data_IF_940508936465
#
_entry.id   IF_940508936465
#
_cell.length_a   1.000
_cell.length_b   1.000
_cell.length_c   1.000
_cell.angle_alpha   90.00
_cell.angle_beta   90.00
_cell.angle_gamma   90.00
#
_symmetry.space_group_name_H-M   'P 1'
#
loop_
_entity.id
_entity.type
_entity.pdbx_description
1 polymer ?
#
# COMPACT_ATOMS: atom_id res chain seq x y z
N UNK A 1 -7.00 23.89 -18.68
CA UNK A 1 -6.53 22.16 -18.28
C UNK A 1 -5.26 22.00 -17.73
N UNK A 2 -4.38 22.80 -17.39
CA UNK A 2 -2.88 22.67 -16.47
C UNK A 2 -3.14 22.48 -15.32
N UNK A 3 -4.55 22.95 -14.65
CA UNK A 3 -4.68 23.06 -12.91
C UNK A 3 -5.04 21.66 -12.87
N UNK A 4 -6.05 20.47 -13.56
CA UNK A 4 -6.26 19.72 -12.76
C UNK A 4 -5.01 18.44 -13.15
N UNK A 5 -4.19 18.27 -13.98
CA UNK A 5 -3.13 17.15 -14.34
C UNK A 5 -2.41 17.86 -13.19
N UNK A 6 -1.67 19.01 -12.97
CA UNK A 6 -0.97 19.80 -11.95
C UNK A 6 -1.32 18.87 -10.79
N UNK A 7 -2.77 18.85 -9.69
CA UNK A 7 -2.84 18.73 -8.89
C UNK A 7 -3.00 16.67 -8.54
N UNK A 8 -3.29 15.90 -10.17
CA UNK A 8 -3.44 14.77 -9.92
C UNK A 8 -1.90 14.21 -9.84
N UNK A 9 -1.04 15.16 -10.23
CA UNK A 9 0.74 14.72 -10.17
C UNK A 9 1.30 15.53 -8.53
N UNK A 10 0.60 16.12 -8.06
CA UNK A 10 0.88 16.49 -6.48
C UNK A 10 -0.42 15.38 -6.09
N UNK A 11 -1.26 15.26 -6.10
CA UNK A 11 -1.65 13.69 -5.01
C UNK A 11 -0.78 12.71 -5.51
N UNK A 12 -0.66 12.30 -6.25
CA UNK A 12 0.36 10.79 -6.83
C UNK A 12 1.78 10.92 -5.92
N UNK A 13 2.08 12.07 -5.94
CA UNK A 13 3.03 12.56 -5.22
C UNK A 13 3.24 12.72 -3.63
N UNK A 14 2.34 13.07 -3.19
CA UNK A 14 2.30 13.36 -2.01
C UNK A 14 1.97 11.76 -1.53
N UNK A 15 0.85 11.21 -1.68
CA UNK A 15 0.97 9.42 -1.79
C UNK A 15 2.19 9.13 -1.73
N UNK A 16 3.25 9.07 -2.70
CA UNK A 16 3.99 8.15 -2.64
C UNK A 16 5.22 8.53 -1.84
N UNK A 17 5.26 9.50 -1.50
CA UNK A 17 6.01 9.98 0.21
C UNK A 17 5.33 9.47 1.02
N UNK A 18 4.27 9.65 1.52
CA UNK A 18 3.61 8.92 2.24
C UNK A 18 3.71 7.37 2.62
N UNK A 19 3.73 7.13 1.61
CA UNK A 19 4.11 5.79 1.46
C UNK A 19 5.51 5.23 1.53
N UNK A 20 6.50 6.09 0.91
CA UNK A 20 8.01 6.41 1.50
C UNK A 20 7.63 6.28 2.94
N UNK A 21 7.13 7.24 3.40
CA UNK A 21 7.57 7.18 4.76
C UNK A 21 7.00 6.76 5.65
N UNK A 22 6.03 5.78 5.38
CA UNK A 22 5.55 4.79 6.13
C UNK A 22 5.95 3.22 5.92
N UNK A 23 6.57 3.21 4.78
CA UNK A 23 7.42 1.90 4.41
C UNK A 23 9.43 1.78 4.74
N UNK A 24 9.10 2.99 4.90
CA UNK A 24 11.02 3.02 4.85
C UNK A 24 11.58 2.54 6.10
N UNK A 25 10.70 2.82 7.17
CA UNK A 25 11.54 2.34 8.50
C UNK A 25 10.72 1.02 9.04
N UNK A 26 10.03 0.03 8.21
CA UNK A 26 9.85 -1.49 8.22
C UNK A 26 10.77 -1.86 7.34
N UNK A 27 11.50 -0.89 6.10
CA UNK A 27 12.46 -1.74 5.37
C UNK A 27 13.75 -1.84 5.80
N UNK A 28 14.18 -0.76 6.60
CA UNK A 28 15.54 -0.26 6.93
C UNK A 28 15.49 -0.64 8.86
N UNK A 29 14.82 -1.79 8.84
CA UNK A 29 14.29 -2.26 10.25
C UNK A 29 14.10 -1.41 11.45
N UNK A 30 14.50 0.28 11.45
CA UNK A 30 14.26 1.48 12.27
C UNK A 30 12.88 0.69 13.39
N UNK A 31 11.88 0.32 12.92
CA UNK A 31 10.78 -0.60 13.77
C UNK A 31 11.44 -1.59 15.21
N UNK A 32 12.50 -1.40 15.17
CA UNK A 32 13.06 -2.80 15.77
C UNK A 32 12.10 -2.44 17.40
N UNK A 33 11.38 -3.13 18.11
CA UNK A 33 10.58 -3.18 19.56
C UNK A 33 11.62 -2.55 20.85
N UNK A 34 11.43 -1.68 21.58
CA UNK A 34 12.31 -1.01 22.90
C UNK A 34 11.08 -1.50 23.64
N UNK A 35 11.93 -2.04 24.96
CA UNK A 35 11.30 -2.57 26.48
C UNK A 35 10.52 -1.18 27.16
N UNK A 36 10.47 -0.11 26.41
CA UNK A 36 9.70 0.83 27.02
C UNK A 36 8.38 1.03 26.25
N UNK A 37 8.04 0.38 24.91
CA UNK A 37 7.02 0.42 24.25
C UNK A 37 5.89 -0.06 25.11
N UNK A 38 4.67 0.38 24.38
CA UNK A 38 3.24 -0.36 25.02
C UNK A 38 3.11 -1.56 24.20
N UNK A 39 3.04 -2.56 25.23
CA UNK A 39 3.28 -4.56 24.82
C UNK A 39 2.14 -4.30 23.59
N UNK A 40 1.11 -3.96 23.08
CA UNK A 40 0.55 -3.90 22.15
C UNK A 40 1.50 -3.39 20.47
N UNK A 41 1.65 -1.78 21.19
CA UNK A 41 3.01 -1.36 19.75
C UNK A 41 4.07 -2.51 19.54
N UNK A 42 4.36 -3.21 20.58
CA UNK A 42 5.95 -3.84 20.27
C UNK A 42 5.25 -5.29 19.45
N UNK A 43 3.95 -5.82 19.96
CA UNK A 43 3.18 -7.12 19.33
C UNK A 43 3.00 -6.46 17.62
N UNK A 44 2.33 -5.52 17.28
CA UNK A 44 2.27 -4.69 15.57
C UNK A 44 4.28 -5.08 15.41
N UNK A 45 4.72 -4.75 16.13
CA UNK A 45 6.07 -4.15 15.59
C UNK A 45 6.61 -5.63 15.17
N UNK A 46 7.05 -6.30 16.00
CA UNK A 46 6.57 -7.91 15.72
C UNK A 46 5.93 -8.27 14.81
N UNK A 47 4.38 -8.30 14.46
CA UNK A 47 3.57 -8.92 13.72
C UNK A 47 4.19 -8.85 12.13
N UNK A 48 4.06 -7.62 11.79
CA UNK A 48 4.14 -6.68 10.13
C UNK A 48 5.47 -6.08 9.98
N UNK A 49 6.25 -5.39 11.00
CA UNK A 49 7.00 -3.99 10.69
C UNK A 49 8.43 -4.86 10.92
N UNK A 50 8.46 -5.90 11.69
CA UNK A 50 10.00 -6.20 11.95
C UNK A 50 9.89 -7.89 11.78
N UNK A 51 10.97 -7.86 11.29
CA UNK A 51 11.52 -9.57 10.80
C UNK A 51 13.01 -9.19 10.97
N UNK A 52 13.06 -10.54 12.32
CA UNK A 52 14.79 -10.66 12.62
C UNK A 52 15.85 -11.03 12.00
N UNK A 53 15.02 -11.92 11.12
CA UNK A 53 16.19 -12.59 10.02
C UNK A 53 15.96 -11.33 8.92
N UNK A 54 15.86 -10.59 8.84
CA UNK A 54 16.35 -9.59 7.69
C UNK A 54 16.47 -8.34 8.41
N UNK A 55 16.55 -8.40 9.78
CA UNK A 55 17.63 -7.17 10.61
C UNK A 55 18.44 -7.68 11.57
N UNK A 56 18.76 -9.14 11.49
CA UNK A 56 19.88 -9.84 11.74
C UNK A 56 19.89 -9.43 13.59
N UNK A 57 18.49 -9.92 13.72
CA UNK A 57 18.79 -9.43 15.31
C UNK A 57 17.12 -10.23 15.83
N UNK A 58 17.60 -10.92 17.31
CA UNK A 58 16.37 -11.48 17.16
C UNK A 58 16.00 -10.80 18.49
N UNK A 59 14.83 -10.39 18.69
CA UNK A 59 14.41 -9.47 20.00
C UNK A 59 13.69 -10.45 21.25
N UNK A 60 13.59 -9.90 21.92
CA UNK A 60 12.66 -11.01 23.40
C UNK A 60 12.09 -10.45 24.02
N UNK A 61 10.72 -10.73 23.89
CA UNK A 61 9.28 -10.10 24.34
C UNK A 61 9.03 -10.56 26.15
N UNK A 62 8.86 -10.11 27.15
CA UNK A 62 7.93 -9.89 27.96
C UNK A 62 6.64 -10.11 27.82
N UNK A 63 6.12 -11.21 28.25
CA UNK A 63 4.79 -11.53 28.60
C UNK A 63 4.04 -12.12 29.91
N UNK A 64 3.20 -11.48 30.33
CA UNK A 64 2.85 -11.80 32.09
C UNK A 64 1.46 -12.34 31.35
N UNK A 65 1.26 -14.20 31.75
CA UNK A 65 0.19 -14.73 31.65
C UNK A 65 -0.66 -14.47 33.16
N UNK A 66 -1.91 -14.52 33.30
CA UNK A 66 -2.61 -14.94 34.23
C UNK A 66 -3.33 -15.77 34.44
N UNK A 67 -2.52 -16.83 34.78
CA UNK A 67 -3.41 -17.95 35.71
C UNK A 67 -4.06 -18.52 36.63
N UNK A 68 -5.29 -18.70 36.90
CA UNK A 68 -5.23 -19.32 38.40
C UNK A 68 -5.43 -18.34 38.80
N UNK A 69 -5.44 -16.62 39.46
CA UNK A 69 -5.31 -15.86 39.96
C UNK A 69 -3.58 -15.72 40.10
N UNK A 70 -2.92 -16.08 39.88
CA UNK A 70 -1.45 -16.14 39.67
C UNK A 70 -0.68 -15.43 38.40
N UNK A 71 0.24 -14.50 38.33
CA UNK A 71 0.89 -13.96 37.20
C UNK A 71 2.26 -14.58 36.94
N UNK A 72 1.97 -15.02 35.94
CA UNK A 72 3.22 -15.67 35.28
C UNK A 72 4.11 -14.88 34.14
N UNK A 73 5.20 -14.57 34.58
CA UNK A 73 5.97 -13.95 33.58
C UNK A 73 6.79 -14.89 32.53
N UNK A 74 6.82 -14.89 31.46
CA UNK A 74 7.71 -15.67 30.48
C UNK A 74 8.39 -14.55 29.42
N UNK A 75 9.42 -15.13 29.19
CA UNK A 75 10.03 -14.42 27.66
C UNK A 75 10.01 -15.42 26.89
N UNK A 76 8.89 -14.76 25.72
CA UNK A 76 9.52 -15.27 24.30
C UNK A 76 10.53 -14.85 23.52
N UNK A 77 10.95 -15.55 22.46
CA UNK A 77 12.03 -14.71 21.21
C UNK A 77 11.72 -15.47 20.09
N UNK A 78 11.36 -14.53 19.18
CA UNK A 78 10.77 -15.62 17.95
C UNK A 78 12.39 -15.08 17.04
N UNK A 79 12.53 -16.19 16.60
CA UNK A 79 13.72 -16.52 15.51
C UNK A 79 13.70 -15.88 14.12
N UNK A 80 12.34 -16.60 14.10
CA UNK A 80 12.00 -16.37 12.34
C UNK A 80 10.33 -15.90 12.66
N UNK A 81 10.10 -14.94 11.93
CA UNK A 81 8.59 -14.40 11.60
C UNK A 81 8.06 -14.38 9.96
N UNK A 82 7.58 -15.75 9.48
CA UNK A 82 7.38 -15.43 7.95
C UNK A 82 6.31 -14.81 7.72
N UNK A 83 5.43 -14.19 8.84
CA UNK A 83 4.38 -13.10 8.40
C UNK A 83 5.14 -11.84 8.35
N UNK A 84 5.79 -11.16 8.91
CA UNK A 84 6.48 -9.89 8.66
C UNK A 84 7.71 -10.40 7.89
N UNK A 85 8.28 -11.55 7.11
CA UNK A 85 8.92 -11.23 6.22
C UNK A 85 7.99 -11.21 4.72
N UNK A 86 7.15 -12.11 4.63
CA UNK A 86 6.24 -12.05 3.20
C UNK A 86 5.88 -10.49 3.53
N UNK A 87 5.23 -9.80 4.37
CA UNK A 87 4.51 -8.80 4.78
C UNK A 87 5.95 -7.45 3.74
N UNK A 88 6.99 -7.56 4.56
CA UNK A 88 8.20 -6.98 4.11
C UNK A 88 8.45 -7.00 2.25
N UNK A 89 8.07 -8.01 2.11
CA UNK A 89 8.42 -8.64 1.01
C UNK A 89 7.58 -7.44 -0.29
N UNK A 90 5.73 -8.06 0.41
CA UNK A 90 4.85 -7.31 -0.12
C UNK A 90 4.64 -5.67 -0.16
N UNK A 91 5.59 -5.18 1.12
CA UNK A 91 6.08 -4.05 1.04
C UNK A 91 6.69 -2.95 -0.38
N UNK A 92 7.92 -3.77 0.06
CA UNK A 92 8.72 -3.74 -1.27
C UNK A 92 8.17 -3.97 -3.02
N UNK A 93 7.40 -4.79 -3.06
CA UNK A 93 6.64 -5.00 -4.37
C UNK A 93 5.67 -3.71 -4.40
N UNK A 94 5.03 -3.29 -3.60
CA UNK A 94 3.79 -1.90 -3.59
C UNK A 94 4.99 -1.36 -3.84
N UNK A 95 5.76 -0.66 -2.92
CA UNK A 95 6.49 0.80 -3.04
C UNK A 95 7.21 0.78 -4.36
N UNK A 96 7.54 -0.39 -5.27
CA UNK A 96 8.07 -0.27 -6.22
C UNK A 96 6.76 -0.15 -7.28
N UNK A 97 5.70 -0.54 -7.24
CA UNK A 97 4.56 -0.13 -8.09
C UNK A 97 4.53 1.56 -7.88
N UNK A 98 4.01 2.14 -6.81
CA UNK A 98 3.93 3.30 -6.31
C UNK A 98 4.87 4.47 -7.04
N UNK A 99 6.30 4.15 -6.99
CA UNK A 99 7.60 4.45 -7.64
C UNK A 99 7.78 4.71 -9.11
N UNK A 100 7.21 3.44 -9.59
CA UNK A 100 7.24 3.69 -11.17
C UNK A 100 5.95 4.39 -11.66
N UNK A 101 4.48 3.99 -10.93
CA UNK A 101 3.58 4.75 -10.90
C UNK A 101 3.53 6.34 -11.20
N UNK A 102 5.16 6.99 -9.96
CA UNK A 102 4.97 8.12 -10.05
C UNK A 102 5.68 8.67 -10.97
N UNK A 103 7.16 7.70 -11.81
CA UNK A 103 7.70 8.11 -13.02
C UNK A 103 6.73 8.29 -14.04
N UNK A 104 5.47 6.84 -14.23
CA UNK A 104 5.24 6.95 -15.09
C UNK A 104 3.99 8.32 -15.63
N UNK A 105 3.60 8.91 -14.45
CA UNK A 105 2.93 10.38 -13.87
C UNK A 105 3.76 10.98 -14.33
N UNK A 106 5.27 11.63 -13.93
CA UNK A 106 6.35 12.80 -14.71
C UNK A 106 6.04 12.85 -16.44
N UNK A 107 6.45 11.21 -16.47
CA UNK A 107 6.29 10.65 -18.31
C UNK A 107 4.99 11.69 -19.52
N UNK A 108 3.95 11.30 -18.42
CA UNK A 108 2.59 11.52 -18.96
C UNK A 108 2.87 13.62 -18.93
N UNK A 109 2.96 13.88 -17.80
CA UNK A 109 3.51 15.18 -17.92
C UNK A 109 4.10 15.86 -19.02
N UNK A 110 5.28 15.12 -18.87
CA UNK A 110 6.01 16.19 -19.97
C UNK A 110 5.56 15.32 -21.51
N UNK A 111 4.84 14.30 -22.22
CA UNK A 111 4.46 14.19 -23.13
C UNK A 111 3.25 14.95 -23.24
N UNK A 112 2.12 15.33 -22.28
CA UNK A 112 0.94 16.16 -22.54
C UNK A 112 1.56 17.58 -23.33
N UNK A 113 2.72 17.83 -22.86
CA UNK A 113 3.18 19.36 -23.45
C UNK A 113 3.60 18.82 -25.19
N UNK A 114 3.96 17.73 -25.47
CA UNK A 114 3.82 17.38 -26.91
C UNK A 114 3.08 16.25 -27.38
N UNK A 115 2.12 17.14 -28.63
CA UNK A 115 1.30 16.45 -29.02
C UNK A 115 0.99 15.01 -29.67
N UNK A 116 2.15 14.58 -29.74
CA UNK A 116 2.23 13.33 -31.25
C UNK A 116 2.65 12.31 -29.78
N UNK A 117 3.45 12.03 -28.51
CA UNK A 117 3.54 11.31 -28.09
C UNK A 117 2.48 10.28 -27.06
N UNK A 118 1.45 11.28 -26.32
CA UNK A 118 0.66 11.54 -25.40
C UNK A 118 -0.18 9.61 -25.13
N UNK A 119 0.19 8.48 -25.88
CA UNK A 119 -0.42 8.01 -25.63
C UNK A 119 0.35 6.61 -24.90
N UNK A 120 1.79 6.80 -25.36
CA UNK A 120 2.02 5.67 -25.10
C UNK A 120 2.23 5.30 -23.50
N UNK A 121 2.48 6.67 -22.65
CA UNK A 121 3.17 6.75 -21.00
C UNK A 121 1.46 6.36 -20.68
N UNK A 122 0.46 6.88 -20.90
CA UNK A 122 -0.91 6.75 -20.76
C UNK A 122 -1.25 5.56 -20.48
N UNK A 123 -1.11 4.52 -21.21
CA UNK A 123 -1.50 3.33 -20.64
C UNK A 123 -0.70 2.43 -19.85
N UNK A 124 0.75 2.05 -19.79
CA UNK A 124 1.28 1.54 -18.58
C UNK A 124 1.08 2.57 -17.41
N UNK A 125 0.47 3.86 -17.30
CA UNK A 125 0.64 4.78 -15.96
C UNK A 125 -1.18 4.06 -15.92
N UNK A 126 -1.86 3.66 -16.60
CA UNK A 126 -3.41 3.08 -16.09
C UNK A 126 -3.38 1.41 -15.80
N UNK A 127 -2.65 1.02 -16.16
CA UNK A 127 -2.29 -0.11 -15.82
C UNK A 127 -1.57 -0.83 -14.39
N UNK A 128 -0.58 0.18 -14.18
CA UNK A 128 -0.07 0.39 -13.17
C UNK A 128 -0.40 0.93 -11.70
N UNK A 129 -1.53 2.11 -12.15
CA UNK A 129 -2.66 3.08 -10.79
C UNK A 129 -3.98 1.53 -10.86
N UNK A 130 -3.85 0.66 -12.13
CA UNK A 130 -5.00 -0.06 -11.65
C UNK A 130 -4.72 -1.12 -10.54
N UNK A 131 -3.34 -1.88 -10.55
CA UNK A 131 -2.39 -2.70 -9.82
C UNK A 131 -2.30 -2.56 -8.28
N UNK A 132 -1.83 -1.10 -8.31
CA UNK A 132 -1.39 -0.26 -7.16
C UNK A 132 -3.09 -0.30 -6.33
N UNK A 133 -4.43 -0.01 -6.92
CA UNK A 133 -5.86 0.17 -5.94
C UNK A 133 -5.97 -1.90 -5.96
N UNK A 134 -5.58 -2.63 -6.87
CA UNK A 134 -5.97 -3.67 -6.61
C UNK A 134 -4.93 -4.40 -4.99
N UNK A 135 -3.91 -4.11 -5.16
CA UNK A 135 -2.73 -4.29 -4.17
C UNK A 135 -2.68 -3.96 -2.89
N UNK A 136 -3.76 -2.49 -2.83
CA UNK A 136 -3.80 -1.90 -1.21
C UNK A 136 -5.45 -2.65 -1.11
N UNK A 137 -6.05 -2.90 -1.70
CA UNK A 137 -7.43 -4.33 -1.89
C UNK A 137 -7.15 -5.24 -0.95
N UNK A 138 -6.36 -6.26 -1.56
CA UNK A 138 -5.55 -7.10 -1.34
C UNK A 138 -4.91 -7.09 0.34
N UNK A 139 -4.36 -5.73 0.51
CA UNK A 139 -4.06 -5.43 2.07
C UNK A 139 -4.95 -5.01 3.13
N UNK A 140 -6.12 -4.35 2.49
CA UNK A 140 -7.01 -4.25 3.30
C UNK A 140 -8.21 -5.67 3.35
N UNK A 141 -7.74 -6.44 2.58
CA UNK A 141 -8.69 -7.88 3.24
C UNK A 141 -7.74 -8.48 4.45
N UNK A 142 -6.28 -9.25 3.88
CA UNK A 142 -5.34 -9.11 4.63
C UNK A 142 -5.38 -8.47 6.00
N UNK A 143 -5.69 -7.47 6.37
CA UNK A 143 -5.86 -7.10 7.54
C UNK A 143 -7.02 -7.33 8.10
N UNK A 144 -8.36 -7.41 7.28
CA UNK A 144 -9.52 -7.55 7.94
C UNK A 144 -9.64 -9.35 8.19
N UNK A 145 -8.71 -9.89 7.76
CA UNK A 145 -8.87 -11.60 7.83
C UNK A 145 -7.97 -11.57 9.27
N UNK A 146 -6.98 -10.71 9.39
CA UNK A 146 -6.07 -11.00 10.37
C UNK A 146 -6.76 -10.04 12.01
N UNK A 147 -7.60 -9.77 11.80
CA UNK A 147 -8.68 -9.47 12.80
C UNK A 147 -9.09 -10.43 14.02
N UNK A 148 -9.20 -11.49 12.84
CA UNK A 148 -9.88 -12.79 13.68
C UNK A 148 -8.19 -13.62 14.09
N UNK A 149 -7.38 -13.29 14.33
CA UNK A 149 -5.70 -13.87 15.05
C UNK A 149 -5.35 -12.47 15.60
N UNK A 150 -5.95 -11.38 15.60
CA UNK A 150 -5.39 -9.97 16.63
C UNK A 150 -6.23 -10.17 17.60
N UNK A 151 -7.27 -10.69 18.15
CA UNK A 151 -8.04 -10.46 19.01
C UNK A 151 -7.73 -10.38 20.69
N UNK A 152 -6.20 -11.05 20.48
CA UNK A 152 -5.71 -11.20 21.73
C UNK A 152 -4.02 -11.02 21.92
N UNK A 153 -3.16 -10.89 22.99
CA UNK A 153 -1.45 -11.04 22.52
C UNK A 153 -1.17 -12.50 22.40
N UNK A 154 -1.63 -13.69 23.12
CA UNK A 154 -1.77 -15.03 23.02
C UNK A 154 -1.73 -15.35 21.44
N UNK A 155 -3.06 -14.99 20.96
CA UNK A 155 -3.47 -15.60 19.74
C UNK A 155 -2.45 -15.30 18.72
N UNK A 156 -1.78 -13.47 18.48
CA UNK A 156 -0.92 -13.46 18.20
C UNK A 156 0.24 -14.28 17.91
N UNK A 157 0.91 -14.38 19.29
CA UNK A 157 1.41 -15.23 19.65
C UNK A 157 1.75 -16.79 18.96
N UNK A 158 0.50 -17.63 19.02
CA UNK A 158 0.18 -18.72 18.40
C UNK A 158 -0.14 -18.24 16.69
N UNK A 159 -0.89 -17.04 16.21
CA UNK A 159 -0.62 -17.36 14.76
C UNK A 159 1.09 -16.99 14.13
N UNK A 160 1.94 -16.22 14.56
CA UNK A 160 3.44 -16.33 14.22
C UNK A 160 4.09 -18.14 14.18
N UNK A 161 3.62 -18.57 15.86
CA UNK A 161 4.18 -19.96 16.08
C UNK A 161 3.47 -20.87 14.75
N UNK A 162 2.14 -20.69 14.71
CA UNK A 162 1.04 -21.77 14.28
C UNK A 162 1.63 -22.41 13.03
N UNK A 163 2.94 -21.43 12.40
CA UNK A 163 3.47 -22.11 10.94
C UNK A 163 4.58 -23.34 11.11
N UNK A 164 5.32 -23.35 11.90
CA UNK A 164 6.19 -24.05 12.06
C UNK A 164 7.32 -23.81 13.56
N UNK A 165 6.60 -23.34 14.33
CA UNK A 165 7.74 -23.64 15.68
C UNK A 165 8.72 -22.79 15.74
N UNK A 166 8.62 -21.79 15.08
CA UNK A 166 9.40 -20.44 15.75
C UNK A 166 9.40 -19.56 16.67
N UNK A 167 8.36 -19.64 17.42
CA UNK A 167 8.50 -18.91 18.63
C UNK A 167 9.10 -19.83 19.59
N UNK A 168 10.03 -19.41 20.39
CA UNK A 168 10.56 -19.78 21.71
C UNK A 168 10.49 -19.25 23.36
N UNK A 169 10.04 -20.49 24.04
CA UNK A 169 9.46 -19.55 25.64
C UNK A 169 10.11 -20.05 26.58
N UNK A 170 10.88 -19.75 27.49
CA UNK A 170 11.43 -20.07 28.67
C UNK A 170 10.60 -21.33 29.79
N UNK A 171 9.29 -21.04 29.61
CA UNK A 171 8.44 -22.00 30.54
C UNK A 171 7.04 -22.37 29.63
N UNK A 172 7.63 -23.36 28.88
CA UNK A 172 6.53 -23.76 27.75
C UNK A 172 5.21 -24.58 28.70
N UNK A 173 5.77 -24.98 29.82
CA UNK A 173 4.20 -26.06 30.30
C UNK A 173 3.32 -25.41 31.14
N UNK A 174 3.40 -24.08 31.12
CA UNK A 174 2.48 -23.56 31.95
C UNK A 174 1.50 -22.27 31.43
N UNK A 175 2.15 -22.28 30.31
CA UNK A 175 1.23 -21.01 29.72
C UNK A 175 -0.12 -21.34 28.88
N UNK A 176 -1.51 -21.67 29.61
CA UNK A 176 -2.74 -21.44 28.95
C UNK A 176 -2.77 -20.27 28.39
N UNK A 177 -2.86 -19.68 27.10
CA UNK A 177 -3.52 -18.82 26.24
C UNK A 177 -4.50 -17.92 26.43
N UNK A 178 -5.52 -19.17 27.22
CA UNK A 178 -6.54 -18.40 27.27
C UNK A 178 -7.01 -17.11 27.95
N UNK A 179 -6.24 -16.50 28.82
CA UNK A 179 -6.52 -15.48 29.83
C UNK A 179 -6.05 -14.01 29.24
N UNK A 180 -5.94 -13.52 28.02
CA UNK A 180 -5.85 -12.14 28.44
C UNK A 180 -6.53 -11.01 28.23
N UNK A 181 -7.14 -9.67 28.06
CA UNK A 181 -7.75 -9.09 28.47
C UNK A 181 -7.90 -7.66 27.26
N UNK A 182 -6.47 -7.58 27.13
CA UNK A 182 -6.48 -6.54 25.85
C UNK A 182 -6.95 -7.00 24.60
N UNK A 183 -7.69 -6.27 23.90
CA UNK A 183 -8.23 -6.43 22.79
C UNK A 183 -7.40 -5.96 21.89
N UNK A 184 -6.69 -6.48 21.04
CA UNK A 184 -5.45 -6.05 20.24
C UNK A 184 -5.90 -5.80 18.71
N UNK A 185 -7.19 -5.97 18.31
CA UNK A 185 -7.95 -6.08 16.84
C UNK A 185 -8.00 -4.73 16.13
N UNK A 186 -8.28 -4.47 17.35
CA UNK A 186 -8.05 -2.55 16.88
C UNK A 186 -7.25 -2.44 15.58
N UNK A 187 -5.86 -2.64 15.75
CA UNK A 187 -4.76 -2.68 15.54
C UNK A 187 -4.79 -3.06 13.96
N UNK A 188 -5.47 -3.89 13.59
CA UNK A 188 -5.83 -4.53 12.18
C UNK A 188 -6.91 -3.96 11.35
N UNK A 189 -7.59 -3.73 12.14
CA UNK A 189 -8.82 -2.79 11.90
C UNK A 189 -7.99 -1.30 11.08
N UNK A 190 -7.11 -0.58 12.35
CA UNK A 190 -6.63 0.71 11.71
C UNK A 190 -5.72 0.34 10.45
N UNK A 191 -4.91 -0.44 10.31
CA UNK A 191 -4.61 -1.03 9.29
C UNK A 191 -4.95 -1.01 7.98
N UNK A 192 -6.79 -1.73 8.18
CA UNK A 192 -7.13 -1.53 6.99
C UNK A 192 -8.50 -0.72 6.79
N UNK A 193 -8.43 0.23 7.54
CA UNK A 193 -9.07 1.50 7.47
C UNK A 193 -7.56 2.54 6.50
N UNK A 194 -5.86 2.23 6.91
CA UNK A 194 -5.65 3.21 6.15
C UNK A 194 -5.39 2.76 4.43
N UNK A 195 -5.67 0.98 4.29
CA UNK A 195 -5.49 0.75 3.23
C UNK A 195 -6.01 1.02 2.56
N UNK A 196 -7.81 1.33 2.83
CA UNK A 196 -9.02 1.81 2.38
C UNK A 196 -9.36 2.87 2.00
N UNK A 197 -8.41 4.04 2.55
CA UNK A 197 -8.44 5.54 2.53
C UNK A 197 -7.44 5.77 1.15
N UNK A 198 -6.36 4.76 1.40
CA UNK A 198 -5.47 4.80 -0.24
C UNK A 198 -6.24 4.46 -1.30
N UNK A 199 -7.28 3.13 -1.42
CA UNK A 199 -8.15 3.27 -2.46
C UNK A 199 -9.03 4.41 -2.82
N UNK A 200 -9.56 5.25 -2.03
CA UNK A 200 -10.45 6.20 -2.26
C UNK A 200 -9.79 7.53 -2.98
N UNK A 201 -8.66 7.60 -2.48
CA UNK A 201 -7.41 8.59 -2.75
C UNK A 201 -7.64 8.30 -4.40
N UNK A 202 -7.11 6.67 -4.74
CA UNK A 202 -6.48 6.19 -6.31
C UNK A 202 -8.11 6.15 -6.83
N UNK A 203 -8.92 6.14 -6.59
CA UNK A 203 -10.13 6.47 -7.75
C UNK A 203 -10.34 7.88 -7.92
N UNK A 204 -10.28 8.69 -7.37
CA UNK A 204 -10.41 10.43 -7.47
C UNK A 204 -9.20 10.10 -8.46
N UNK A 205 -7.99 10.02 -8.17
CA UNK A 205 -6.98 10.22 -9.07
C UNK A 205 -6.68 9.50 -10.82
N UNK A 206 -7.39 8.35 -10.67
CA UNK A 206 -8.48 7.88 -12.36
C UNK A 206 -9.04 8.63 -12.91
N UNK A 207 -9.83 8.55 -11.51
CA UNK A 207 -11.19 9.65 -12.57
C UNK A 207 -10.19 10.85 -13.66
N UNK A 208 -9.69 11.28 -12.65
CA UNK A 208 -9.08 12.84 -13.42
C UNK A 208 -8.17 12.42 -13.89
N UNK A 209 -6.99 11.76 -14.46
CA UNK A 209 -6.28 11.18 -15.67
C UNK A 209 -7.36 11.41 -16.68
N UNK A 210 -8.51 10.02 -16.67
CA UNK A 210 -9.78 9.68 -17.37
C UNK A 210 -10.33 11.14 -18.02
N UNK A 211 -10.57 12.06 -17.34
CA UNK A 211 -10.97 13.36 -18.04
C UNK A 211 -10.04 14.27 -18.77
N UNK A 212 -8.42 14.08 -17.98
CA UNK A 212 -7.78 14.30 -18.77
C UNK A 212 -6.96 13.99 -20.14
N UNK A 213 -7.41 12.69 -20.64
CA UNK A 213 -6.97 12.01 -21.77
C UNK A 213 -8.93 12.27 -22.98
N UNK A 214 -9.41 12.63 -21.96
CA UNK A 214 -10.81 13.07 -23.17
C UNK A 214 -10.38 14.71 -23.87
N UNK A 215 -9.68 15.17 -22.82
CA UNK A 215 -9.46 16.71 -22.71
C UNK A 215 -8.52 16.72 -24.13
N UNK A 216 -7.71 15.53 -23.76
CA UNK A 216 -6.50 15.59 -24.99
C UNK A 216 -7.03 15.08 -26.48
N UNK A 217 -7.82 13.99 -26.62
CA UNK A 217 -8.70 13.12 -27.61
C UNK A 217 -9.18 14.66 -28.13
N UNK A 218 -9.94 15.29 -27.76
CA UNK A 218 -10.98 16.38 -27.72
C UNK A 218 -10.13 17.69 -28.56
N UNK A 219 -8.92 18.30 -27.91
CA UNK A 219 -8.05 18.65 -28.49
C UNK A 219 -7.50 18.82 -29.92
N UNK A 220 -7.42 17.00 -29.84
CA UNK A 220 -6.65 16.38 -31.58
C UNK A 220 -8.04 16.68 -32.55
N UNK A 221 -9.05 16.46 -32.09
CA UNK A 221 -10.16 16.43 -32.99
C UNK A 221 -10.39 17.88 -33.48
N UNK A 222 -10.10 19.01 -33.17
CA UNK A 222 -10.68 20.27 -33.71
C UNK A 222 -9.63 20.88 -35.01
N UNK A 223 -8.43 19.98 -34.88
CA UNK A 223 -7.55 20.88 -36.42
C UNK A 223 -8.34 19.56 -37.62
N UNK A 224 -8.66 18.47 -37.38
CA UNK A 224 -8.79 17.56 -38.02
C UNK A 224 -10.51 18.26 -38.84
N UNK A 225 -11.02 18.92 -37.98
CA UNK A 225 -12.13 18.94 -38.44
C UNK A 225 -12.10 19.93 -39.16
N UNK A 226 -11.26 21.29 -38.99
CA UNK A 226 -11.31 22.55 -39.54
C UNK A 226 -10.66 22.01 -41.18
N UNK A 227 -9.56 21.32 -41.20
CA UNK A 227 -8.60 20.46 -42.26
C UNK A 227 -10.54 19.92 -43.13
N UNK A 228 -11.51 18.76 -42.45
CA UNK A 228 -12.35 18.69 -43.50
C UNK A 228 -13.05 19.22 -44.11
N UNK A 229 -13.93 20.50 -43.10
CA UNK A 229 -14.33 21.33 -43.37
C UNK A 229 -13.56 22.64 -44.36
N UNK A 230 -12.29 22.67 -44.62
CA UNK A 230 -11.74 23.21 -45.77
C UNK A 230 -12.02 22.52 -47.04
N UNK A 231 -11.17 21.31 -47.18
CA UNK A 231 -11.99 20.40 -47.88
C UNK A 231 -13.30 20.55 -48.83
N UNK A 232 -14.05 20.02 -47.70
CA UNK A 232 -15.49 20.35 -48.47
C UNK A 232 -15.91 21.63 -48.90
N UNK A 233 -15.80 22.72 -48.32
CA UNK A 233 -15.76 24.17 -49.24
C UNK A 233 -15.10 24.02 -50.23
N UNK A 234 -13.55 23.84 -50.33
CA UNK A 234 -12.72 23.60 -51.76
C UNK A 234 -13.72 22.39 -52.74
N UNK A 235 -14.18 21.90 -52.76
CA UNK A 235 -14.74 20.24 -53.52
C UNK A 235 -16.16 21.25 -53.68
N UNK A 236 -16.89 21.87 -52.74
CA UNK A 236 -18.10 22.44 -53.50
C UNK A 236 -18.14 24.10 -54.20
N UNK A 237 -16.98 24.34 -54.16
CA UNK A 237 -16.67 25.68 -54.78
C UNK A 237 -16.22 25.23 -56.56
N UNK A 238 -14.88 24.02 -56.46
CA UNK A 238 -14.87 23.16 -57.59
C UNK A 238 -16.52 22.61 -58.62
N UNK A 239 -16.90 22.40 -58.08
CA UNK A 239 -18.86 22.00 -58.21
C UNK A 239 -19.14 22.57 -59.07
N UNK A 240 -19.27 24.47 -58.81
CA UNK A 240 -19.77 25.40 -59.23
C UNK A 240 -19.39 26.61 -59.91
N UNK A 241 -17.58 25.71 -60.22
CA UNK A 241 -16.96 26.65 -61.38
C UNK A 241 -16.95 25.96 -62.57
N UNK A 242 -17.36 24.86 -62.67
CA UNK A 242 -16.82 23.65 -63.78
C UNK A 242 -18.79 23.48 -64.51
#
# INVERSE_FOLDING_TARGET
>A
MSSLAFWSMIAILIQTIVCLILTWPTLVCTYSPNIEDLSEATLIKVLYLYDPVACNRVYFYNYTVFFNGTSYKTIFWISENKIAADFRSKTKAWITLHIFWFILSILNLIESTRSRLSHFSLLPFTVVGTAVIAVDVIYAILFLVDVGYTGNQASILEYIDGQEKHVHSFNKDNISTKYDRSDTSWIALLMAYVSIRGVVVEVFNFWIVKDNYFAAVAQRRKPQRRKNSNFSKASYYSYIYA
#
